data_IF_838673275673
#
_entry.id   IF_838673275673
#
_cell.length_a   1.000
_cell.length_b   1.000
_cell.length_c   1.000
_cell.angle_alpha   90.00
_cell.angle_beta   90.00
_cell.angle_gamma   90.00
#
_symmetry.space_group_name_H-M   'P 1'
#
loop_
_entity.id
_entity.type
_entity.pdbx_description
1 polymer ?
#
# COMPACT_ATOMS: atom_id res chain seq x y z
N UNK A 1 -13.02 -25.25 -12.92
CA UNK A 1 -13.42 -23.72 -12.72
C UNK A 1 -11.83 -23.51 -12.59
N UNK A 2 -11.50 -22.40 -13.42
CA UNK A 2 -9.53 -22.42 -12.85
C UNK A 2 -9.52 -21.60 -12.39
N UNK A 3 -9.32 -22.20 -10.51
CA UNK A 3 -8.97 -20.90 -9.40
C UNK A 3 -7.79 -20.78 -9.03
N UNK A 4 -6.78 -20.44 -10.46
CA UNK A 4 -5.49 -20.46 -10.03
C UNK A 4 -5.42 -18.52 -9.87
N UNK A 5 -3.99 -18.44 -8.96
CA UNK A 5 -3.78 -17.13 -9.24
C UNK A 5 -3.75 -16.53 -9.89
N UNK A 6 -4.15 -14.99 -10.16
CA UNK A 6 -3.95 -14.34 -11.67
C UNK A 6 -3.18 -13.43 -11.02
N UNK A 7 -2.35 -12.93 -12.08
CA UNK A 7 -1.88 -11.23 -12.25
C UNK A 7 -1.84 -10.75 -13.21
N UNK A 8 -1.98 -9.51 -12.97
CA UNK A 8 -2.16 -8.57 -14.06
C UNK A 8 -1.35 -7.32 -13.79
N UNK A 9 -1.18 -6.36 -14.82
CA UNK A 9 -0.74 -5.12 -15.01
C UNK A 9 -1.12 -4.10 -14.83
N UNK A 10 -1.59 -2.92 -14.49
CA UNK A 10 -2.21 -1.65 -15.02
C UNK A 10 -1.13 -0.70 -15.20
N UNK A 11 -1.05 -0.02 -15.97
CA UNK A 11 -0.41 1.57 -16.86
C UNK A 11 -1.55 2.56 -16.03
N UNK A 12 -1.19 3.48 -15.37
CA UNK A 12 -1.17 4.70 -14.62
C UNK A 12 -0.52 5.74 -15.23
N UNK A 13 -0.86 6.96 -15.51
CA UNK A 13 0.23 8.42 -15.16
C UNK A 13 0.46 8.52 -13.66
N UNK A 14 1.40 8.18 -13.66
CA UNK A 14 2.48 9.03 -12.60
C UNK A 14 2.04 9.83 -11.89
N UNK A 15 1.63 11.05 -12.80
CA UNK A 15 1.16 12.33 -12.39
C UNK A 15 -0.45 12.24 -12.70
N UNK A 16 -1.39 11.93 -11.48
CA UNK A 16 -2.89 11.20 -12.22
C UNK A 16 -3.74 12.93 -12.59
N UNK A 17 -3.61 13.91 -11.73
CA UNK A 17 -3.73 15.60 -11.76
C UNK A 17 -3.94 15.86 -13.57
N UNK A 18 -2.47 15.86 -13.81
CA UNK A 18 -2.36 16.23 -15.11
C UNK A 18 -2.67 15.62 -16.22
N UNK A 19 -2.45 14.00 -15.84
CA UNK A 19 -2.73 13.13 -16.76
C UNK A 19 -1.77 12.58 -17.89
N UNK A 20 -0.65 13.53 -17.59
CA UNK A 20 0.15 13.23 -19.08
C UNK A 20 1.95 12.57 -18.25
N UNK A 21 3.16 12.86 -19.54
CA UNK A 21 4.10 12.27 -18.91
C UNK A 21 4.47 10.92 -19.02
N UNK A 22 4.96 10.49 -17.44
CA UNK A 22 5.29 9.25 -17.26
C UNK A 22 4.22 8.13 -16.51
N UNK A 23 4.00 6.76 -17.85
CA UNK A 23 3.35 6.12 -16.78
C UNK A 23 4.19 5.16 -15.68
N UNK A 24 3.40 4.59 -14.92
CA UNK A 24 3.97 3.62 -13.82
C UNK A 24 3.14 2.70 -14.22
N UNK A 25 3.37 0.96 -14.05
CA UNK A 25 2.81 -0.21 -14.03
C UNK A 25 2.60 -0.83 -12.71
N UNK A 26 0.93 -0.75 -12.00
CA UNK A 26 0.77 -1.30 -10.53
C UNK A 26 0.84 -3.11 -11.09
N UNK A 27 1.37 -3.53 -10.29
CA UNK A 27 1.51 -4.66 -10.24
C UNK A 27 0.41 -5.30 -9.27
N UNK A 28 -0.69 -6.13 -9.61
CA UNK A 28 -2.17 -6.53 -9.16
C UNK A 28 -1.99 -8.13 -9.01
N UNK A 29 -2.35 -8.83 -7.58
CA UNK A 29 -2.94 -10.38 -7.94
C UNK A 29 -4.15 -10.13 -7.54
N UNK A 30 -4.65 -11.00 -8.23
CA UNK A 30 -6.33 -11.34 -7.65
C UNK A 30 -6.11 -13.17 -7.57
N UNK A 31 -6.34 -13.15 -5.88
CA UNK A 31 -7.12 -14.66 -5.56
C UNK A 31 -8.45 -14.84 -6.06
N UNK A 32 -8.48 -15.59 -6.64
CA UNK A 32 -10.16 -15.69 -6.56
C UNK A 32 -11.04 -16.63 -5.81
N UNK A 33 -12.54 -16.18 -6.30
CA UNK A 33 -13.00 -16.76 -4.91
C UNK A 33 -13.06 -18.48 -5.46
N UNK A 34 -13.59 -19.73 -4.55
CA UNK A 34 -13.51 -20.47 -5.01
C UNK A 34 -14.78 -21.56 -5.71
N UNK A 35 -15.75 -20.40 -4.94
CA UNK A 35 -17.46 -20.82 -5.15
C UNK A 35 -17.68 -20.71 -6.41
N UNK A 36 -18.64 -21.78 -7.41
CA UNK A 36 -19.20 -21.35 -8.77
C UNK A 36 -20.00 -20.28 -8.58
N UNK A 37 -20.45 -19.44 -7.91
CA UNK A 37 -21.51 -18.57 -7.69
C UNK A 37 -20.78 -17.76 -6.58
N UNK A 38 -19.66 -16.67 -7.31
CA UNK A 38 -19.09 -15.69 -6.44
C UNK A 38 -20.04 -14.32 -6.26
N UNK A 39 -19.69 -13.99 -4.86
CA UNK A 39 -20.56 -12.51 -5.08
C UNK A 39 -19.67 -11.38 -5.76
N UNK A 40 -20.67 -10.45 -6.15
CA UNK A 40 -19.90 -9.44 -6.79
C UNK A 40 -19.11 -8.68 -6.17
N UNK A 41 -18.51 -8.12 -4.91
CA UNK A 41 -17.67 -7.22 -4.41
C UNK A 41 -16.60 -7.53 -3.72
N UNK A 42 -15.29 -8.08 -4.27
CA UNK A 42 -14.26 -8.19 -3.66
C UNK A 42 -14.11 -8.07 -2.93
N UNK A 43 -12.40 -8.10 -2.04
CA UNK A 43 -12.29 -7.97 -0.93
C UNK A 43 -10.93 -7.05 -1.50
N UNK A 44 -10.36 -6.21 -1.18
CA UNK A 44 -9.39 -4.99 -1.28
C UNK A 44 -8.46 -5.16 -0.12
N UNK A 45 -6.98 -5.71 0.03
CA UNK A 45 -6.44 -5.88 0.74
C UNK A 45 -5.38 -4.21 0.90
N UNK A 46 -4.85 -3.58 1.75
CA UNK A 46 -4.51 -2.71 2.14
C UNK A 46 -3.25 -3.13 2.88
N UNK A 47 -2.57 -3.03 2.66
CA UNK A 47 -1.17 -3.44 3.60
C UNK A 47 -0.06 -2.38 4.28
N UNK A 48 0.16 -2.60 5.12
CA UNK A 48 0.68 -1.67 6.25
C UNK A 48 2.28 -1.00 6.00
N UNK A 49 3.26 -0.87 6.90
CA UNK A 49 4.45 -0.19 6.49
C UNK A 49 3.98 1.28 7.19
N UNK A 50 3.97 2.45 6.48
CA UNK A 50 4.15 2.36 4.47
C UNK A 50 4.94 1.58 4.02
N UNK A 51 5.22 1.33 3.09
CA UNK A 51 6.21 0.44 1.95
C UNK A 51 6.21 -0.70 1.64
N UNK A 52 5.15 -1.68 2.18
CA UNK A 52 5.06 -2.65 2.47
C UNK A 52 4.23 -3.08 1.07
N UNK A 53 4.52 -4.41 -0.02
CA UNK A 53 3.58 -4.90 -1.08
C UNK A 53 2.69 -5.96 -0.73
N UNK A 54 1.75 -5.58 -1.19
CA UNK A 54 0.32 -6.05 -0.59
C UNK A 54 0.60 -7.14 -0.99
N UNK A 55 1.09 -7.26 -2.45
CA UNK A 55 1.06 -9.20 -2.86
C UNK A 55 2.58 -10.14 -2.59
N UNK A 56 3.15 -9.49 -1.46
CA UNK A 56 3.78 -10.23 -0.53
C UNK A 56 2.68 -10.84 0.78
N UNK A 57 2.12 -10.53 0.84
CA UNK A 57 0.64 -10.61 1.64
C UNK A 57 -0.38 -12.11 1.78
N UNK A 58 -0.40 -12.37 0.56
CA UNK A 58 -1.21 -13.33 -0.38
C UNK A 58 -0.91 -14.64 0.73
N UNK A 59 -0.36 -15.45 0.91
CA UNK A 59 -0.07 -16.15 2.11
C UNK A 59 -0.89 -16.31 3.27
N UNK A 60 -0.27 -15.14 4.09
CA UNK A 60 -1.07 -14.67 5.20
C UNK A 60 -2.39 -14.30 5.23
N UNK A 61 -3.18 -13.60 3.98
CA UNK A 61 -4.11 -13.11 3.57
C UNK A 61 -5.18 -14.57 3.30
N UNK A 62 -4.51 -15.74 2.80
CA UNK A 62 -5.00 -16.52 2.33
C UNK A 62 -5.29 -17.95 3.88
N UNK A 63 -4.77 -17.64 4.76
CA UNK A 63 -4.77 -18.19 5.99
C UNK A 63 -5.89 -17.70 7.29
N UNK A 64 -6.02 -15.78 7.31
CA UNK A 64 -6.88 -15.10 7.71
C UNK A 64 -8.17 -15.00 7.17
N UNK A 65 -8.51 -15.15 5.87
CA UNK A 65 -9.21 -14.18 5.44
C UNK A 65 -10.01 -15.49 4.42
N UNK A 66 -9.18 -17.01 4.43
CA UNK A 66 -9.87 -18.01 3.84
C UNK A 66 -11.08 -18.35 3.67
N UNK A 67 -12.14 -18.42 4.41
CA UNK A 67 -13.33 -18.52 4.52
C UNK A 67 -13.96 -16.90 3.78
N UNK A 68 -13.63 -15.94 4.08
CA UNK A 68 -13.94 -15.29 2.79
C UNK A 68 -13.99 -15.27 1.48
N UNK A 69 -12.66 -16.12 1.38
CA UNK A 69 -12.43 -15.87 -0.16
C UNK A 69 -13.25 -17.35 -0.63
N UNK A 70 -13.62 -18.14 0.08
CA UNK A 70 -14.47 -19.06 -0.70
C UNK A 70 -15.94 -18.24 -1.57
N UNK A 71 -16.15 -17.22 -1.01
CA UNK A 71 -17.05 -16.53 -1.63
C UNK A 71 -16.89 -14.93 -2.66
N UNK A 72 -15.35 -14.30 -2.14
CA UNK A 72 -15.31 -13.17 -2.58
C UNK A 72 -13.84 -13.71 -3.03
N UNK A 73 -13.47 -12.56 -3.97
CA UNK A 73 -12.13 -12.56 -4.80
C UNK A 73 -11.14 -11.89 -3.78
N UNK A 74 -10.10 -11.42 -3.45
CA UNK A 74 -9.08 -10.87 -2.92
C UNK A 74 -7.75 -10.41 -4.08
N UNK A 75 -8.42 -8.84 -3.64
CA UNK A 75 -7.59 -8.18 -4.54
C UNK A 75 -6.07 -7.71 -3.89
N UNK A 76 -4.87 -8.17 -4.52
CA UNK A 76 -3.53 -7.22 -3.97
C UNK A 76 -3.26 -6.37 -5.19
N UNK A 77 -2.85 -5.03 -4.48
CA UNK A 77 -2.69 -4.04 -4.94
C UNK A 77 -0.84 -3.43 -4.42
N UNK A 78 0.03 -3.98 -5.68
CA UNK A 78 1.48 -3.51 -5.52
C UNK A 78 1.37 -1.93 -4.86
N UNK A 79 1.23 -0.89 -4.01
CA UNK A 79 0.60 0.52 -4.11
C UNK A 79 2.36 0.93 -4.61
N UNK A 80 1.88 2.44 -5.75
CA UNK A 80 3.20 3.41 -6.68
C UNK A 80 4.20 3.03 -5.27
N UNK A 81 5.37 3.24 -5.63
CA UNK A 81 6.50 2.91 -5.04
C UNK A 81 7.01 1.82 -4.07
N UNK A 82 5.86 1.10 -4.05
CA UNK A 82 6.38 -0.44 -3.29
C UNK A 82 6.08 -1.40 -3.90
N UNK A 83 6.47 -2.97 -3.71
CA UNK A 83 6.58 -4.10 -4.28
C UNK A 83 6.88 -3.99 -6.21
N UNK A 84 6.36 -4.76 -6.98
CA UNK A 84 6.78 -4.44 -8.43
C UNK A 84 6.07 -3.52 -8.53
N UNK A 85 5.14 -2.55 -7.70
CA UNK A 85 4.99 -0.95 -8.40
C UNK A 85 5.71 -0.03 -8.33
N UNK A 86 6.84 -0.10 -9.22
CA UNK A 86 7.61 1.32 -9.52
C UNK A 86 8.55 1.30 -8.14
N UNK A 87 9.45 0.31 -7.59
CA UNK A 87 10.09 0.66 -6.09
C UNK A 87 10.46 2.00 -6.14
N UNK A 88 10.47 2.49 -4.99
CA UNK A 88 11.36 3.60 -4.08
C UNK A 88 12.30 2.92 -3.66
N UNK A 89 12.99 3.00 -3.33
CA UNK A 89 14.37 2.23 -2.81
C UNK A 89 15.69 3.08 -2.31
N UNK A 90 16.18 3.51 -1.00
CA UNK A 90 17.01 3.94 -1.29
C UNK A 90 17.78 2.88 0.21
N UNK A 91 19.22 2.99 0.30
CA UNK A 91 20.16 2.44 1.32
C UNK A 91 20.19 3.37 2.56
N UNK A 92 20.08 2.45 3.27
CA UNK A 92 20.19 2.87 4.76
C UNK A 92 21.33 2.83 5.34
N UNK A 93 21.72 3.06 6.07
CA UNK A 93 22.96 2.37 7.00
C UNK A 93 22.16 1.50 8.48
N UNK A 94 22.50 0.35 8.42
CA UNK A 94 22.21 -0.95 9.42
C UNK A 94 22.30 0.09 10.82
N UNK A 95 21.67 -1.10 11.63
CA UNK A 95 21.81 -0.53 13.05
C UNK A 95 23.16 -0.69 14.06
N UNK A 96 24.00 -1.35 13.21
CA UNK A 96 25.49 -1.72 13.55
C UNK A 96 26.11 -0.74 13.37
N UNK A 97 26.03 0.17 12.29
CA UNK A 97 26.43 1.53 11.58
C UNK A 97 27.15 2.40 13.27
N UNK A 98 28.37 2.51 14.09
CA UNK A 98 28.51 3.58 14.77
C UNK A 98 28.30 4.97 14.63
N UNK A 99 28.39 5.27 13.91
CA UNK A 99 27.82 6.96 13.69
C UNK A 99 26.46 6.93 14.23
N UNK A 100 25.74 6.02 14.11
CA UNK A 100 24.03 5.84 14.11
C UNK A 100 23.75 5.99 15.77
N UNK A 101 24.66 5.46 16.71
CA UNK A 101 24.68 5.02 18.31
C UNK A 101 24.92 6.60 18.65
N UNK A 102 25.66 7.52 17.94
CA UNK A 102 25.78 8.75 18.83
C UNK A 102 24.72 10.07 17.85
N UNK A 103 23.92 10.22 19.01
CA UNK A 103 22.66 11.02 18.59
C UNK A 103 23.38 12.84 17.65
N UNK A 104 23.78 12.66 17.49
CA UNK A 104 24.51 14.05 17.02
C UNK A 104 24.78 13.98 15.75
N UNK A 105 25.42 12.82 15.58
CA UNK A 105 26.14 11.98 14.56
C UNK A 105 25.32 11.62 13.43
N UNK A 106 24.17 11.15 14.56
CA UNK A 106 23.10 10.04 13.45
C UNK A 106 21.98 11.06 12.94
N UNK A 107 22.00 12.38 13.62
CA UNK A 107 21.16 13.65 12.96
C UNK A 107 21.56 14.11 11.32
N UNK A 108 23.02 14.16 11.86
CA UNK A 108 23.50 14.71 10.51
C UNK A 108 23.75 13.81 9.47
N UNK A 109 24.02 12.31 9.71
CA UNK A 109 24.21 11.37 8.65
C UNK A 109 22.48 10.84 8.19
N UNK A 110 21.49 11.16 9.27
CA UNK A 110 20.43 10.36 8.65
C UNK A 110 19.77 11.94 7.34
N UNK A 111 20.11 13.07 7.95
CA UNK A 111 19.42 14.15 6.70
C UNK A 111 20.43 14.18 5.89
N UNK A 112 21.72 13.53 5.47
CA UNK A 112 22.30 13.29 4.04
C UNK A 112 22.12 12.73 3.43
N UNK A 113 21.81 12.04 4.68
CA UNK A 113 20.87 9.91 3.31
C UNK A 113 19.70 10.12 2.92
N UNK A 114 18.75 11.14 3.72
CA UNK A 114 17.72 11.57 3.05
C UNK A 114 17.60 12.48 1.81
N UNK A 115 18.63 13.25 2.23
CA UNK A 115 18.85 14.37 0.63
C UNK A 115 19.64 13.35 -0.69
N UNK A 116 20.21 12.44 -0.11
CA UNK A 116 21.00 11.71 -1.40
C UNK A 116 19.54 10.70 -2.02
N UNK A 117 19.09 9.91 -1.16
CA UNK A 117 18.01 9.54 -1.73
C UNK A 117 16.90 10.16 -2.00
N UNK A 118 16.51 11.39 -1.69
CA UNK A 118 15.51 12.15 -2.68
C UNK A 118 16.15 12.71 -3.83
N UNK A 119 17.18 12.82 -4.12
CA UNK A 119 17.82 13.68 -5.41
C UNK A 119 18.14 12.74 -6.28
N UNK A 120 18.45 11.16 -5.71
CA UNK A 120 18.61 10.52 -6.23
C UNK A 120 17.24 9.61 -6.77
N UNK A 121 16.31 9.71 -6.30
CA UNK A 121 15.11 9.61 -6.61
C UNK A 121 14.22 10.40 -7.54
N UNK A 122 14.57 11.60 -7.58
CA UNK A 122 13.93 12.63 -7.86
C UNK A 122 14.22 12.50 -9.56
N UNK A 123 15.77 12.53 -9.63
CA UNK A 123 15.88 11.55 -11.00
C UNK A 123 15.30 11.06 -11.83
N UNK A 124 14.50 9.81 -11.20
CA UNK A 124 13.55 8.63 -11.93
C UNK A 124 12.07 8.76 -11.54
N UNK A 125 11.64 9.43 -10.80
CA UNK A 125 10.42 9.94 -10.21
C UNK A 125 9.88 10.80 -9.79
N UNK A 126 8.50 11.56 -10.40
CA UNK A 126 7.90 12.56 -10.02
C UNK A 126 7.55 11.87 -8.42
N UNK A 127 8.46 12.45 -7.39
CA UNK A 127 8.26 12.07 -5.67
C UNK A 127 6.96 12.87 -4.86
N UNK A 128 6.55 13.41 -5.65
CA UNK A 128 5.39 14.72 -5.21
C UNK A 128 3.81 13.48 -5.29
N UNK A 129 3.81 12.65 -6.35
CA UNK A 129 3.06 11.88 -6.51
C UNK A 129 2.85 10.62 -5.88
N UNK A 130 3.69 10.20 -4.89
CA UNK A 130 3.45 8.87 -4.37
C UNK A 130 3.15 8.91 -2.85
N UNK A 131 2.55 9.70 -2.77
CA UNK A 131 1.19 10.48 -1.50
C UNK A 131 0.22 9.24 -1.50
N UNK A 132 -0.51 9.12 -0.14
CA UNK A 132 -2.00 8.27 0.02
C UNK A 132 -2.74 8.55 -0.94
N UNK A 133 -3.43 9.53 -1.19
CA UNK A 133 -4.11 10.12 -2.13
C UNK A 133 -3.69 9.86 -3.18
N UNK A 134 -3.01 9.94 -3.77
CA UNK A 134 -2.61 9.55 -5.38
C UNK A 134 -2.63 7.96 -5.52
N UNK A 135 -1.84 7.43 -4.40
CA UNK A 135 -2.52 5.90 -4.83
C UNK A 135 -3.55 5.22 -4.34
N UNK A 136 -4.86 5.92 -3.71
CA UNK A 136 -5.84 5.70 -3.46
C UNK A 136 -6.85 5.76 -5.00
N UNK A 137 -6.70 6.88 -5.86
CA UNK A 137 -6.59 6.95 -6.91
C UNK A 137 -6.68 5.40 -8.00
N UNK A 138 -5.04 4.91 -7.77
CA UNK A 138 -4.62 3.89 -8.89
C UNK A 138 -5.92 2.60 -7.75
N UNK A 139 -5.94 2.36 -6.88
CA UNK A 139 -6.82 1.60 -6.57
C UNK A 139 -8.05 1.60 -7.01
N UNK A 140 -8.64 2.56 -6.65
CA UNK A 140 -10.20 3.30 -7.98
C UNK A 140 -9.90 2.68 -9.44
N UNK A 141 -8.32 3.03 -10.29
CA UNK A 141 -8.71 2.76 -11.39
C UNK A 141 -8.24 0.95 -11.47
N UNK A 142 -7.81 0.48 -10.58
CA UNK A 142 -8.15 -1.17 -10.22
C UNK A 142 -9.28 -1.58 -10.48
N UNK A 143 -10.45 -1.31 -9.67
CA UNK A 143 -11.45 -1.69 -9.37
C UNK A 143 -12.06 -1.90 -10.93
N UNK A 144 -12.27 -0.32 -11.70
CA UNK A 144 -12.55 -0.24 -12.82
C UNK A 144 -12.24 -0.98 -13.68
N UNK A 145 -10.84 -1.20 -13.69
CA UNK A 145 -10.29 -2.15 -14.76
C UNK A 145 -10.61 -3.48 -14.52
N UNK A 146 -10.82 -4.06 -13.45
CA UNK A 146 -11.31 -5.52 -13.06
C UNK A 146 -12.72 -5.55 -13.07
N UNK A 147 -13.50 -4.78 -12.97
CA UNK A 147 -14.78 -4.78 -13.32
C UNK A 147 -16.16 -5.17 -12.38
N UNK A 148 -15.22 -4.50 -11.21
CA UNK A 148 -15.99 -3.91 -9.56
C UNK A 148 -16.89 -2.96 -9.34
N UNK A 149 -18.32 -3.06 -9.23
CA UNK A 149 -18.65 -1.63 -8.87
C UNK A 149 -18.39 -1.55 -7.27
N UNK A 150 -18.68 -2.35 -6.12
CA UNK A 150 -18.87 -1.90 -5.04
C UNK A 150 -17.31 -3.24 -4.46
N UNK A 151 -16.42 -2.80 -3.37
CA UNK A 151 -15.27 -3.11 -3.00
C UNK A 151 -15.32 -3.30 -1.32
N UNK A 152 -14.93 -4.06 -0.54
CA UNK A 152 -14.97 -4.55 0.67
C UNK A 152 -13.74 -4.02 1.15
N UNK A 153 -13.15 -2.84 1.48
CA UNK A 153 -11.73 -2.44 2.04
C UNK A 153 -11.10 -3.22 3.28
N UNK A 154 -10.20 -4.05 3.62
CA UNK A 154 -9.29 -4.27 4.27
C UNK A 154 -8.05 -3.90 5.18
N UNK A 155 -8.05 -3.38 6.37
CA UNK A 155 -7.06 -3.03 5.84
C UNK A 155 -5.59 -3.00 6.86
N UNK A 156 -5.12 -2.85 7.06
CA UNK A 156 -3.82 -3.54 8.39
C UNK A 156 -2.83 -1.92 8.94
N UNK A 157 -2.22 -1.90 10.06
CA UNK A 157 -1.38 -0.61 9.98
C UNK A 157 -1.88 0.69 9.20
N UNK A 158 -0.78 0.67 8.54
CA UNK A 158 -0.25 2.05 7.68
C UNK A 158 -1.89 2.17 6.50
N UNK A 159 -1.87 0.45 6.23
CA UNK A 159 -3.33 0.05 5.35
C UNK A 159 -4.50 0.83 6.06
N UNK A 160 -4.59 0.83 7.27
CA UNK A 160 -5.64 1.33 7.48
C UNK A 160 -6.45 3.06 6.88
N UNK A 161 -5.21 3.85 7.51
CA UNK A 161 -5.24 5.18 6.71
C UNK A 161 -5.53 5.31 5.74
N UNK A 162 -5.05 4.20 4.29
CA UNK A 162 -5.32 4.13 2.69
C UNK A 162 -6.62 3.36 3.06
N UNK A 163 -7.43 3.02 3.67
CA UNK A 163 -8.72 2.31 3.76
C UNK A 163 -9.39 3.25 4.12
N UNK A 164 -9.07 3.88 4.67
CA UNK A 164 -10.08 5.61 5.46
C UNK A 164 -10.27 6.67 4.43
N UNK A 165 -8.71 6.65 3.93
CA UNK A 165 -9.24 7.88 2.89
C UNK A 165 -9.75 7.09 1.43
N UNK A 166 -9.51 6.12 0.89
CA UNK A 166 -10.34 5.64 0.00
C UNK A 166 -12.03 5.50 0.28
N UNK A 167 -11.84 5.31 1.72
CA UNK A 167 -13.58 5.69 2.06
C UNK A 167 -14.24 7.08 1.87
N UNK A 168 -13.33 7.91 2.17
CA UNK A 168 -13.39 9.32 1.98
C UNK A 168 -13.61 9.74 0.76
N UNK A 169 -12.75 9.27 0.13
CA UNK A 169 -12.69 9.43 -1.69
C UNK A 169 -14.02 8.80 -2.51
N UNK A 170 -14.11 7.90 -2.13
CA UNK A 170 -14.68 7.25 -2.79
C UNK A 170 -15.97 6.31 -2.07
N UNK A 171 -16.79 7.11 -1.45
CA UNK A 171 -17.57 6.33 -0.65
C UNK A 171 -19.00 5.62 -0.91
N UNK A 172 -19.53 5.77 -2.03
CA UNK A 172 -20.58 4.64 -2.95
C UNK A 172 -19.95 3.53 -3.36
N UNK A 173 -18.42 3.48 -3.42
CA UNK A 173 -17.68 2.00 -4.06
C UNK A 173 -17.48 1.84 -2.95
N UNK A 174 -17.64 1.84 -1.61
CA UNK A 174 -17.22 0.96 -0.38
C UNK A 174 -18.73 0.35 -0.19
N UNK A 175 -18.53 -0.99 0.25
CA UNK A 175 -19.48 -1.93 0.80
C UNK A 175 -19.31 -2.28 2.32
N UNK A 176 -18.26 -2.48 2.43
CA UNK A 176 -17.90 -2.62 4.29
C UNK A 176 -16.28 -2.23 4.09
N UNK A 177 -15.64 -1.57 5.72
CA UNK A 177 -14.63 -1.70 5.78
C UNK A 177 -14.17 -2.09 7.13
N UNK A 178 -12.83 -3.08 7.08
CA UNK A 178 -12.06 -3.29 8.27
C UNK A 178 -11.06 -2.85 8.64
N UNK A 179 -10.95 -2.42 9.51
CA UNK A 179 -9.61 -1.76 10.25
C UNK A 179 -8.41 -2.29 11.63
N UNK A 180 -7.92 -3.10 11.02
CA UNK A 180 -7.04 -4.01 11.89
C UNK A 180 -5.64 -3.14 12.52
N UNK A 181 -5.52 -2.59 13.64
CA UNK A 181 -4.35 -1.80 14.12
C UNK A 181 -4.35 -0.43 13.82
N UNK A 182 -5.43 0.39 14.10
CA UNK A 182 -5.62 1.71 13.80
C UNK A 182 -4.69 2.90 13.58
N UNK A 183 -4.15 3.32 12.35
CA UNK A 183 -3.18 4.36 11.91
C UNK A 183 -4.40 5.56 12.10
N UNK A 184 -4.94 6.08 12.59
CA UNK A 184 -5.80 7.32 12.72
C UNK A 184 -5.40 8.40 11.69
N UNK A 185 -5.16 8.78 10.93
CA UNK A 185 -5.30 10.19 9.74
C UNK A 185 -4.56 11.10 10.62
N UNK A 186 -4.65 11.27 12.28
CA UNK A 186 -4.78 12.22 12.88
C UNK A 186 -3.07 12.56 13.07
N UNK A 187 -2.78 11.23 13.39
CA UNK A 187 -0.78 10.70 13.58
C UNK A 187 -0.31 11.01 13.00
N UNK A 188 0.97 11.47 13.23
CA UNK A 188 1.90 11.73 12.67
C UNK A 188 2.92 10.54 12.55
N UNK A 189 2.79 9.73 11.22
CA UNK A 189 3.65 8.23 11.63
C UNK A 189 5.21 8.83 10.93
N UNK A 190 6.15 8.64 11.51
CA UNK A 190 6.58 7.20 12.67
C UNK A 190 6.87 8.38 14.01
N UNK A 191 6.45 9.22 14.21
CA UNK A 191 7.01 10.30 15.00
C UNK A 191 6.50 9.98 16.26
N UNK A 192 5.70 9.15 17.00
CA UNK A 192 5.27 8.89 18.44
C UNK A 192 5.60 7.36 18.47
N UNK A 193 6.35 6.47 17.91
CA UNK A 193 6.17 5.23 17.28
C UNK A 193 7.66 4.70 18.76
N UNK A 194 8.56 5.63 18.84
CA UNK A 194 9.68 5.13 20.08
C UNK A 194 8.97 5.11 21.37
N UNK A 195 8.19 6.61 21.57
CA UNK A 195 7.22 6.72 22.89
C UNK A 195 6.53 6.17 23.51
N UNK A 196 5.90 5.42 22.30
CA UNK A 196 5.41 4.55 22.63
C UNK A 196 5.13 3.09 23.02
N UNK A 197 6.19 2.78 21.82
CA UNK A 197 6.54 1.71 22.03
C UNK A 197 7.57 1.85 23.83
N UNK A 198 8.18 2.68 24.48
CA UNK A 198 8.97 2.60 25.56
C UNK A 198 7.86 2.83 26.52
N UNK A 199 5.83 2.78 26.50
CA UNK A 199 5.02 3.05 27.48
C UNK A 199 4.32 1.98 27.93
N UNK A 200 5.06 0.60 27.08
CA UNK A 200 4.34 -0.58 28.24
C UNK A 200 6.10 -1.10 28.48
N UNK A 201 6.25 -0.83 29.99
CA UNK A 201 6.77 -1.63 30.87
C UNK A 201 6.38 -1.07 32.40
#
# INVERSE_FOLDING_TARGET
MDNAVQCAKLDVFENRETKTGRKIALNIVVLPATARIKEPDPIFLFAGGPGQAATDLVATAKIILGTLNTKRDIVFIDQRGTGKSNLLSCKFPTDDNPDMANADKRRELTLKIYTECRDTLAQKADLTQYGTTTAMADYDAVRVALGYDKINLWGASYGTRSAQEYLRRYPNQVRTVTLDSVASPALILPENFSRDAGRGT
#
